data_IF_048008611999
#
_entry.id   IF_048008611999
#
_cell.length_a   1.000
_cell.length_b   1.000
_cell.length_c   1.000
_cell.angle_alpha   90.00
_cell.angle_beta   90.00
_cell.angle_gamma   90.00
#
_symmetry.space_group_name_H-M   'P 1'
#
loop_
_entity.id
_entity.type
_entity.pdbx_description
1 polymer ?
#
# COMPACT_ATOMS: atom_id res chain seq x y z
N UNK A 1 14.90 -8.20 18.91
CA UNK A 1 14.90 -9.28 18.16
C UNK A 1 13.60 -10.42 18.01
N UNK A 2 12.70 -10.37 17.54
CA UNK A 2 11.65 -11.14 17.21
C UNK A 2 11.97 -12.22 16.96
N UNK A 3 11.38 -13.83 17.83
CA UNK A 3 12.22 -14.77 17.15
C UNK A 3 11.57 -15.45 15.82
N UNK A 4 11.97 -15.66 15.17
CA UNK A 4 10.90 -15.87 13.61
C UNK A 4 9.87 -16.65 13.84
N UNK A 5 9.66 -17.66 14.57
CA UNK A 5 7.97 -18.53 15.55
C UNK A 5 7.02 -17.19 16.12
N UNK A 6 7.51 -15.85 16.12
CA UNK A 6 6.69 -15.32 16.50
C UNK A 6 5.90 -14.33 15.68
N UNK A 7 7.28 -14.06 14.94
CA UNK A 7 6.34 -13.43 13.29
C UNK A 7 5.28 -14.86 12.63
N UNK A 8 5.48 -15.87 12.14
CA UNK A 8 5.00 -16.80 11.97
C UNK A 8 3.32 -16.66 12.43
N UNK A 9 3.15 -17.03 14.02
CA UNK A 9 2.00 -17.36 15.14
C UNK A 9 1.26 -15.62 14.66
N UNK A 10 1.73 -14.40 14.59
CA UNK A 10 1.04 -13.76 14.55
C UNK A 10 -0.14 -13.07 13.30
N UNK A 11 0.98 -13.53 11.90
CA UNK A 11 0.35 -13.91 10.50
C UNK A 11 -0.52 -14.90 10.52
N UNK A 12 -0.52 -15.80 11.43
CA UNK A 12 -1.61 -17.28 11.35
C UNK A 12 -2.23 -16.39 12.46
N UNK A 13 -2.48 -15.49 13.43
CA UNK A 13 -3.80 -15.08 13.92
C UNK A 13 -4.09 -13.98 13.13
N UNK A 14 -3.92 -13.15 12.15
CA UNK A 14 -3.92 -12.17 11.70
C UNK A 14 -5.23 -13.19 9.86
N UNK A 15 -5.43 -14.00 10.21
CA UNK A 15 -6.47 -14.81 9.40
C UNK A 15 -5.36 -14.39 7.04
N UNK A 16 -4.67 -13.97 7.44
CA UNK A 16 -3.55 -13.71 6.29
C UNK A 16 -3.68 -15.04 5.31
N UNK A 17 -3.57 -16.25 6.82
CA UNK A 17 -2.94 -17.71 6.05
C UNK A 17 -4.35 -18.08 5.75
N UNK A 18 -5.40 -18.21 4.66
CA UNK A 18 -5.29 -19.02 3.86
C UNK A 18 -4.55 -20.34 3.20
N UNK A 19 -5.13 -21.40 3.36
CA UNK A 19 -3.93 -22.59 3.58
C UNK A 19 -2.93 -22.54 2.52
N UNK A 20 -2.54 -21.98 1.58
CA UNK A 20 -1.55 -22.28 0.72
C UNK A 20 -0.62 -20.91 0.17
N UNK A 21 -1.44 -19.75 -0.24
CA UNK A 21 -0.34 -18.71 -0.39
C UNK A 21 0.49 -17.94 0.28
N UNK A 22 0.03 -17.53 1.05
CA UNK A 22 0.46 -16.52 2.59
C UNK A 22 2.13 -17.15 2.93
N UNK A 23 1.37 -18.56 3.30
CA UNK A 23 2.69 -19.56 3.96
C UNK A 23 3.38 -19.45 3.33
N UNK A 24 3.71 -19.51 1.95
CA UNK A 24 5.04 -19.70 1.03
C UNK A 24 5.74 -18.60 0.55
N UNK A 25 5.38 -17.17 0.87
CA UNK A 25 5.83 -16.37 0.34
C UNK A 25 6.32 -15.90 1.66
N UNK A 26 5.55 -16.05 2.70
CA UNK A 26 6.35 -15.73 4.26
C UNK A 26 7.55 -16.68 4.36
N UNK A 27 7.43 -17.73 4.09
CA UNK A 27 8.15 -18.96 4.32
C UNK A 27 9.46 -18.30 3.35
N UNK A 28 9.47 -18.20 2.16
CA UNK A 28 10.47 -17.59 0.86
C UNK A 28 11.40 -16.02 1.68
N UNK A 29 9.95 -15.46 2.15
CA UNK A 29 10.98 -13.88 2.74
C UNK A 29 11.27 -13.95 4.12
N UNK A 30 11.33 -15.24 4.43
CA UNK A 30 12.03 -15.55 6.05
C UNK A 30 13.88 -16.38 5.70
N UNK A 31 13.21 -17.19 5.02
CA UNK A 31 14.26 -18.07 4.20
C UNK A 31 15.58 -17.44 3.71
N UNK A 32 14.93 -16.22 2.74
CA UNK A 32 16.11 -15.64 2.02
C UNK A 32 16.83 -14.53 3.03
N UNK A 33 16.53 -14.38 4.18
CA UNK A 33 16.72 -13.39 5.41
C UNK A 33 16.44 -12.41 4.30
N UNK A 34 17.29 -11.07 4.47
CA UNK A 34 17.75 -9.55 3.90
C UNK A 34 17.14 -9.21 2.71
N UNK A 35 17.32 -10.46 1.66
CA UNK A 35 17.83 -10.74 0.47
C UNK A 35 16.10 -10.33 -0.19
N UNK A 36 16.02 -9.09 -1.03
CA UNK A 36 15.10 -9.36 -1.87
C UNK A 36 14.27 -9.76 -2.40
N UNK A 37 13.15 -10.30 -2.44
CA UNK A 37 12.01 -11.41 -3.10
C UNK A 37 12.23 -10.60 -4.54
N UNK A 38 12.00 -11.71 -5.89
CA UNK A 38 12.25 -11.22 -7.44
C UNK A 38 10.57 -10.32 -7.11
N UNK A 39 11.04 -9.02 -8.44
CA UNK A 39 9.72 -8.33 -8.66
C UNK A 39 8.83 -9.39 -9.37
N UNK A 40 7.70 -9.20 -9.35
CA UNK A 40 6.13 -9.73 -9.90
C UNK A 40 5.00 -9.87 -9.18
N UNK A 41 4.35 -10.31 -9.36
CA UNK A 41 3.13 -10.95 -9.00
C UNK A 41 3.07 -12.44 -7.99
N UNK A 42 3.04 -12.40 -6.59
CA UNK A 42 3.34 -13.32 -5.67
C UNK A 42 2.31 -13.78 -4.95
N UNK A 43 1.37 -13.03 -4.97
CA UNK A 43 -0.19 -13.97 -5.01
C UNK A 43 -1.02 -13.47 -5.62
N UNK A 44 -1.98 -14.28 -5.91
CA UNK A 44 -2.71 -13.92 -7.07
C UNK A 44 -4.75 -14.70 -6.32
N UNK A 45 -4.98 -13.83 -5.88
CA UNK A 45 -6.26 -14.62 -5.18
C UNK A 45 -7.63 -14.09 -5.58
N UNK A 46 -8.57 -14.92 -6.57
CA UNK A 46 -9.71 -13.97 -6.96
C UNK A 46 -8.84 -13.53 -8.40
N UNK A 47 -10.14 -12.55 -8.90
CA UNK A 47 -9.72 -12.12 -10.07
C UNK A 47 -8.98 -10.98 -10.44
N UNK A 48 -7.59 -11.15 -10.89
CA UNK A 48 -6.84 -10.16 -10.78
C UNK A 48 -6.47 -9.98 -12.29
N UNK A 49 -6.47 -8.91 -13.10
CA UNK A 49 -6.05 -8.56 -14.28
C UNK A 49 -5.07 -7.69 -14.34
N UNK A 50 -4.26 -7.99 -15.39
CA UNK A 50 -3.18 -7.21 -16.01
C UNK A 50 -3.46 -6.59 -17.69
N UNK A 51 -3.28 -5.37 -17.71
CA UNK A 51 -3.45 -4.53 -19.19
C UNK A 51 -4.44 -5.75 -19.63
N UNK A 52 -5.93 -5.68 -19.03
CA UNK A 52 -6.90 -6.42 -19.60
C UNK A 52 -6.66 -8.13 -20.13
N UNK A 53 -5.78 -8.55 -19.19
CA UNK A 53 -5.05 -10.15 -19.55
C UNK A 53 -5.53 -10.34 -17.80
N UNK A 54 -5.99 -11.78 -17.75
CA UNK A 54 -5.67 -12.53 -16.08
C UNK A 54 -4.72 -13.04 -16.01
N UNK A 55 -4.10 -12.31 -14.56
CA UNK A 55 -2.89 -12.30 -14.46
C UNK A 55 -2.60 -14.05 -13.54
N UNK A 56 -1.32 -14.18 -13.61
CA UNK A 56 -0.71 -15.40 -12.88
C UNK A 56 0.33 -14.83 -12.08
N UNK A 57 0.42 -15.76 -10.96
CA UNK A 57 1.58 -16.21 -10.23
C UNK A 57 3.02 -15.71 -10.98
N UNK A 58 4.02 -15.12 -10.82
CA UNK A 58 5.42 -14.44 -11.00
C UNK A 58 5.28 -13.92 -12.27
N UNK A 59 3.97 -13.18 -12.70
CA UNK A 59 4.02 -11.99 -13.66
C UNK A 59 4.94 -11.27 -13.32
N UNK A 60 5.79 -10.67 -14.12
CA UNK A 60 6.28 -9.31 -13.79
C UNK A 60 5.03 -8.03 -13.91
N UNK A 61 5.54 -7.04 -12.92
CA UNK A 61 4.80 -5.60 -13.57
C UNK A 61 5.47 -5.07 -13.54
N UNK A 62 5.40 -3.96 -14.70
CA UNK A 62 6.53 -3.12 -15.33
C UNK A 62 5.69 -1.50 -15.41
N UNK A 63 6.37 -0.54 -15.76
CA UNK A 63 6.07 0.54 -15.17
C UNK A 63 5.03 0.56 -16.68
N UNK A 64 4.23 1.48 -16.59
CA UNK A 64 2.80 1.53 -17.55
C UNK A 64 1.67 0.73 -17.61
N UNK A 65 1.62 -0.29 -16.51
CA UNK A 65 0.84 -1.60 -15.96
C UNK A 65 -0.31 -0.72 -15.26
N UNK A 66 -1.49 -1.46 -15.80
CA UNK A 66 -2.54 -1.31 -15.02
C UNK A 66 -3.24 -2.88 -14.18
N UNK A 67 -2.96 -2.80 -13.24
CA UNK A 67 -3.53 -4.01 -12.24
C UNK A 67 -4.86 -3.61 -11.53
N UNK A 68 -5.57 -4.61 -12.01
CA UNK A 68 -7.52 -4.43 -11.26
C UNK A 68 -7.78 -6.05 -10.24
N UNK A 69 -8.27 -5.62 -9.23
CA UNK A 69 -8.53 -6.97 -8.84
C UNK A 69 -10.18 -6.55 -8.95
N UNK A 70 -10.87 -7.67 -9.08
CA UNK A 70 -12.27 -8.55 -8.48
C UNK A 70 -13.05 -8.03 -7.42
N UNK A 71 -13.87 -8.48 -6.93
CA UNK A 71 -14.61 -8.91 -5.94
C UNK A 71 -14.20 -9.52 -5.11
N UNK A 72 -13.72 -9.68 -3.84
CA UNK A 72 -12.86 -10.96 -3.44
C UNK A 72 -11.95 -11.57 -3.50
N UNK A 73 -10.81 -10.50 -4.54
CA UNK A 73 -9.66 -10.54 -4.75
C UNK A 73 -8.52 -9.95 -3.75
N UNK A 74 -7.56 -10.46 -4.45
CA UNK A 74 -6.26 -9.93 -3.82
C UNK A 74 -4.77 -10.07 -4.74
N UNK A 75 -4.03 -9.05 -4.47
CA UNK A 75 -2.66 -9.31 -5.31
C UNK A 75 -2.02 -8.92 -4.14
N UNK A 76 -0.50 -9.90 -4.23
CA UNK A 76 0.80 -9.58 -3.64
C UNK A 76 1.41 -8.82 -4.49
N UNK A 77 2.28 -7.59 -4.41
CA UNK A 77 3.37 -7.78 -5.93
C UNK A 77 4.01 -7.30 -5.26
N UNK A 78 5.65 -7.38 -5.70
CA UNK A 78 6.95 -6.42 -5.53
C UNK A 78 7.37 -5.73 -7.10
N UNK A 79 7.68 -4.45 -7.05
CA UNK A 79 7.99 -3.69 -7.97
C UNK A 79 9.85 -2.97 -7.84
N UNK A 80 10.93 -3.80 -8.18
CA UNK A 80 11.66 -2.85 -7.92
C UNK A 80 11.95 -2.92 -6.17
N UNK A 81 11.95 -2.16 -5.44
CA UNK A 81 12.76 -2.05 -4.48
C UNK A 81 10.98 -1.86 -3.44
N UNK A 82 9.99 -1.60 -4.38
CA UNK A 82 8.05 -1.44 -3.30
C UNK A 82 7.47 -2.77 -3.39
N UNK A 83 6.74 -3.13 -2.68
CA UNK A 83 5.67 -3.86 -2.20
C UNK A 83 4.20 -3.32 -1.96
N UNK A 84 3.38 -4.24 -2.79
CA UNK A 84 2.12 -3.46 -2.48
C UNK A 84 1.35 -5.19 -2.03
N UNK A 85 0.40 -4.83 -1.78
CA UNK A 85 -1.16 -5.60 -0.83
C UNK A 85 -2.37 -4.87 -1.70
N UNK A 86 -2.83 -4.59 -2.98
CA UNK A 86 -4.04 -4.48 -3.23
C UNK A 86 -5.02 -5.38 -2.97
N UNK A 87 -6.27 -5.17 -2.35
CA UNK A 87 -7.34 -5.60 -2.34
C UNK A 87 -8.33 -5.16 -2.97
N UNK A 88 -9.36 -6.23 -2.99
CA UNK A 88 -11.04 -6.21 -3.61
C UNK A 88 -11.06 -4.86 -4.42
N UNK A 89 -11.74 -4.75 -5.50
CA UNK A 89 -12.51 -3.80 -6.24
C UNK A 89 -11.40 -2.66 -6.24
N UNK A 90 -10.12 -2.90 -6.51
CA UNK A 90 -8.93 -1.97 -6.83
C UNK A 90 -8.58 -2.15 -8.20
N UNK A 91 -8.40 -0.69 -8.54
CA UNK A 91 -7.99 -0.31 -9.71
C UNK A 91 -6.65 0.52 -9.33
N UNK A 92 -5.03 0.10 -10.04
CA UNK A 92 -3.47 0.64 -9.86
C UNK A 92 -3.00 1.17 -10.91
N UNK A 93 -2.95 2.20 -11.79
CA UNK A 93 -1.92 2.38 -12.47
C UNK A 93 -0.65 3.07 -12.27
N UNK A 94 0.40 2.12 -12.84
CA UNK A 94 2.05 2.44 -12.32
C UNK A 94 2.43 3.71 -13.80
N UNK A 95 2.56 4.94 -13.44
CA UNK A 95 3.38 5.48 -14.69
C UNK A 95 4.00 4.66 -15.46
N UNK A 96 4.31 5.23 -16.96
CA UNK A 96 5.16 4.61 -18.14
C UNK A 96 6.75 4.98 -17.49
N UNK A 97 7.61 4.76 -18.57
CA UNK A 97 9.13 4.70 -18.54
C UNK A 97 9.32 6.31 -17.91
N UNK A 98 8.63 7.26 -18.90
CA UNK A 98 8.75 8.81 -18.57
C UNK A 98 8.13 9.01 -17.05
N UNK A 99 7.32 8.23 -16.18
CA UNK A 99 6.76 8.46 -15.36
C UNK A 99 6.87 7.56 -14.12
N UNK A 100 8.50 6.90 -14.08
CA UNK A 100 8.43 5.60 -13.35
C UNK A 100 8.08 5.81 -11.66
N UNK A 101 7.92 7.02 -11.16
CA UNK A 101 7.78 7.20 -9.78
C UNK A 101 6.64 7.80 -9.52
N UNK A 102 5.57 7.69 -10.57
CA UNK A 102 3.88 7.87 -10.20
C UNK A 102 3.39 6.37 -10.58
N UNK A 103 2.39 6.79 -9.60
CA UNK A 103 1.24 5.44 -8.87
C UNK A 103 0.01 6.04 -8.75
N UNK A 104 -0.71 6.01 -9.72
CA UNK A 104 -2.31 6.49 -9.70
C UNK A 104 -2.91 5.06 -8.72
N UNK A 105 -3.48 5.42 -8.03
CA UNK A 105 -4.84 4.08 -7.48
C UNK A 105 -6.42 5.33 -7.73
N UNK A 106 -7.06 4.53 -8.48
CA UNK A 106 -8.13 4.94 -9.11
C UNK A 106 -9.52 4.88 -8.36
N UNK A 107 -9.30 4.12 -7.90
CA UNK A 107 -10.10 3.08 -6.94
C UNK A 107 -9.47 2.14 -6.06
N UNK A 108 -10.39 2.02 -5.00
CA UNK A 108 -10.35 0.69 -4.00
C UNK A 108 -9.38 1.00 -3.30
N UNK A 109 -8.40 -0.37 -2.68
CA UNK A 109 -7.79 0.22 -1.00
C UNK A 109 -6.62 -0.56 -1.56
N UNK A 110 -5.71 0.09 -1.13
CA UNK A 110 -4.22 -0.48 -1.46
C UNK A 110 -2.76 -0.33 -0.02
N UNK A 111 -2.45 -1.38 0.24
CA UNK A 111 -1.15 -1.08 1.02
C UNK A 111 0.22 -0.98 0.54
N UNK A 112 0.68 -0.28 0.89
CA UNK A 112 2.15 -0.09 0.30
C UNK A 112 3.71 0.52 1.22
N UNK A 113 4.31 -0.15 0.72
CA UNK A 113 5.60 -0.06 1.32
C UNK A 113 6.64 0.50 0.37
N UNK A 114 7.40 1.88 0.29
CA UNK A 114 8.11 1.78 -0.79
C UNK A 114 9.78 1.81 -0.28
N UNK A 115 10.30 1.83 -0.93
CA UNK A 115 11.88 1.81 -1.19
C UNK A 115 12.44 3.67 -1.10
N UNK A 116 13.62 3.34 -0.92
CA UNK A 116 14.29 5.14 -0.82
C UNK A 116 14.53 6.16 -2.40
N UNK A 117 14.27 6.68 -2.15
CA UNK A 117 13.58 7.51 -3.37
C UNK A 117 12.35 8.35 -3.03
N UNK A 118 12.24 9.79 -4.03
CA UNK A 118 10.84 10.35 -4.15
C UNK A 118 10.12 9.76 -4.81
N UNK A 119 8.84 9.38 -4.67
CA UNK A 119 7.51 8.76 -5.57
C UNK A 119 6.41 9.76 -5.15
N UNK A 120 5.70 9.70 -6.50
CA UNK A 120 4.37 10.44 -6.14
C UNK A 120 3.39 9.35 -6.47
N UNK A 121 1.95 9.79 -5.52
CA UNK A 121 1.46 8.49 -5.92
C UNK A 121 -0.52 9.83 -6.18
N UNK A 122 -0.99 9.16 -7.16
CA UNK A 122 -2.37 10.30 -7.31
C UNK A 122 -3.77 9.68 -6.61
N UNK A 123 -4.51 10.28 -6.55
CA UNK A 123 -5.62 10.19 -5.97
C UNK A 123 -6.91 11.00 -6.57
N UNK A 124 -7.78 10.75 -6.57
CA UNK A 124 -8.77 11.53 -7.12
C UNK A 124 -9.13 13.13 -6.32
N UNK A 125 -8.72 12.66 -5.32
CA UNK A 125 -8.94 14.07 -3.98
C UNK A 125 -7.23 15.00 -3.74
N UNK A 126 -6.27 13.86 -4.07
CA UNK A 126 -4.70 14.63 -4.16
C UNK A 126 -3.61 14.69 -4.43
N UNK A 127 -2.58 15.07 -4.35
CA UNK A 127 -1.51 14.67 -4.94
C UNK A 127 -0.20 14.81 -3.58
N UNK A 128 0.22 12.81 -3.77
CA UNK A 128 0.63 12.63 -2.18
C UNK A 128 2.35 12.32 -2.70
N UNK A 129 3.19 13.27 -2.33
CA UNK A 129 4.51 13.07 -2.14
C UNK A 129 5.14 12.12 -1.23
N UNK A 130 6.11 11.22 -1.37
CA UNK A 130 6.11 10.08 -0.51
C UNK A 130 7.76 10.13 -0.45
N UNK A 131 8.22 9.47 0.73
CA UNK A 131 10.02 9.12 0.52
C UNK A 131 10.21 8.62 1.72
N UNK A 132 10.66 6.62 1.15
CA UNK A 132 10.90 5.62 1.89
C UNK A 132 9.66 5.50 2.83
N UNK A 133 8.91 5.04 2.46
CA UNK A 133 7.06 5.03 3.36
C UNK A 133 6.67 3.73 3.03
N UNK A 134 6.10 3.68 4.84
CA UNK A 134 4.79 2.71 4.41
C UNK A 134 3.13 3.44 4.05
N UNK A 135 2.31 3.27 3.83
CA UNK A 135 0.85 4.09 3.76
C UNK A 135 -0.22 2.99 3.41
N UNK A 136 -1.33 3.49 3.57
CA UNK A 136 -2.15 2.77 3.26
C UNK A 136 -3.47 3.78 2.84
N UNK A 137 -4.13 3.27 1.37
CA UNK A 137 -4.58 3.99 0.47
C UNK A 137 -6.25 3.57 0.60
N UNK A 138 -7.02 4.00 0.82
CA UNK A 138 -9.01 3.60 0.24
C UNK A 138 -9.19 4.97 -0.36
N UNK A 139 -9.45 4.46 -1.89
CA UNK A 139 -10.01 6.16 -2.70
C UNK A 139 -11.26 5.22 -3.23
N UNK A 140 -12.29 6.40 -3.06
CA UNK A 140 -13.66 6.27 -3.06
C UNK A 140 -14.00 7.55 -3.74
N UNK A 141 -14.14 7.56 -4.94
CA UNK A 141 -14.27 8.20 -6.29
C UNK A 141 -15.71 7.92 -6.67
N UNK A 142 -16.53 9.08 -5.94
CA UNK A 142 -18.15 9.41 -6.11
C UNK A 142 -17.91 10.67 -6.79
N UNK A 143 -17.40 10.84 -7.80
CA UNK A 143 -17.08 12.45 -8.37
C UNK A 143 -17.08 13.32 -7.68
N UNK A 144 -18.07 14.65 -7.32
CA UNK A 144 -17.77 15.79 -6.73
C UNK A 144 -17.88 15.42 -5.49
N UNK A 145 -18.10 14.30 -4.83
CA UNK A 145 -18.08 13.93 -3.28
C UNK A 145 -16.77 13.11 -3.23
N UNK A 146 -16.22 12.60 -4.12
CA UNK A 146 -14.65 11.77 -4.33
C UNK A 146 -14.15 12.28 -2.72
N UNK A 147 -13.78 10.95 -2.02
CA UNK A 147 -13.08 10.87 -0.52
C UNK A 147 -11.98 9.76 -0.89
N UNK A 148 -10.76 10.08 -0.31
CA UNK A 148 -9.70 9.03 -0.34
C UNK A 148 -9.71 8.91 1.33
N UNK A 149 -9.49 8.14 2.08
CA UNK A 149 -8.80 7.97 2.99
C UNK A 149 -7.03 7.36 2.88
N UNK A 150 -6.13 8.84 3.99
CA UNK A 150 -4.99 8.04 3.92
C UNK A 150 -4.50 8.06 4.83
N UNK A 151 -3.42 7.23 5.25
CA UNK A 151 -2.79 6.64 6.25
C UNK A 151 -1.35 6.82 6.22
N UNK A 152 -0.22 7.64 6.39
CA UNK A 152 1.05 7.42 6.55
C UNK A 152 1.05 7.10 7.84
N UNK A 153 1.66 5.05 7.24
CA UNK A 153 2.05 3.95 8.03
C UNK A 153 3.18 4.41 9.01
N UNK A 154 4.43 5.20 8.57
CA UNK A 154 5.62 5.66 8.72
C UNK A 154 6.21 6.29 8.19
N UNK A 155 7.59 7.06 7.36
CA UNK A 155 8.47 7.72 6.71
C UNK A 155 7.53 9.45 6.44
N UNK A 156 7.68 9.74 5.97
CA UNK A 156 7.83 11.16 5.33
C UNK A 156 6.67 11.35 4.24
N UNK A 157 6.10 12.64 4.26
CA UNK A 157 5.04 12.73 3.04
C UNK A 157 4.46 14.16 2.88
N UNK A 158 4.64 14.77 1.81
CA UNK A 158 3.72 16.00 1.17
C UNK A 158 2.44 15.77 0.46
N UNK A 159 1.95 16.73 1.05
CA UNK A 159 0.52 15.72 0.78
C UNK A 159 -0.52 17.25 0.33
N UNK A 160 -0.77 17.65 -0.89
CA UNK A 160 -1.89 18.57 -1.71
C UNK A 160 -2.50 18.33 -2.07
N UNK A 161 -4.06 18.14 -1.06
CA UNK A 161 -5.19 18.67 -1.79
C UNK A 161 -6.14 18.75 -3.23
N UNK A 162 -6.42 18.06 -4.39
CA UNK A 162 -6.56 18.88 -5.29
C UNK A 162 -7.61 20.61 -4.98
N UNK A 163 -8.76 20.47 -4.34
CA UNK A 163 -9.72 20.83 -4.25
C UNK A 163 -8.97 22.60 -3.70
N UNK A 164 -8.28 22.09 -2.50
CA UNK A 164 -7.70 23.17 -1.83
C UNK A 164 -5.95 23.35 -1.68
N UNK A 165 -5.04 23.44 -2.87
CA UNK A 165 -3.84 23.31 -2.76
C UNK A 165 -2.74 24.19 -2.20
N UNK A 166 -3.58 24.83 -1.26
CA UNK A 166 -3.32 25.91 -0.83
C UNK A 166 -3.24 25.28 1.05
N UNK A 167 -3.80 24.23 1.46
CA UNK A 167 -3.76 23.68 2.70
C UNK A 167 -2.68 22.04 2.33
N UNK A 168 -1.81 22.20 1.25
CA UNK A 168 -0.43 21.53 1.34
C UNK A 168 0.28 21.51 2.53
N UNK A 169 0.28 20.07 2.95
CA UNK A 169 1.12 20.02 4.49
C UNK A 169 2.07 18.93 3.73
N UNK A 170 3.35 18.86 5.12
CA UNK A 170 4.19 17.98 5.08
C UNK A 170 4.21 17.48 6.21
N UNK A 171 4.42 16.60 7.09
CA UNK A 171 4.66 15.85 7.55
C UNK A 171 5.51 14.43 7.88
N UNK A 172 5.95 13.87 9.15
CA UNK A 172 6.58 12.25 9.12
C UNK A 172 5.77 11.98 10.31
N UNK A 173 5.55 10.69 9.95
CA UNK A 173 5.05 8.95 11.12
C UNK A 173 6.24 8.59 11.83
N UNK A 174 5.94 7.95 12.14
CA UNK A 174 6.75 6.77 12.92
C UNK A 174 5.53 5.88 13.06
N UNK A 175 4.34 6.12 13.50
CA UNK A 175 3.53 4.85 13.83
C UNK A 175 2.34 5.12 13.75
N UNK A 176 1.39 5.10 12.46
CA UNK A 176 -0.12 5.90 12.45
C UNK A 176 -0.48 6.85 12.91
N UNK A 177 0.51 7.84 13.23
CA UNK A 177 -0.18 8.86 13.72
C UNK A 177 -0.80 10.05 13.30
N UNK A 178 -1.09 10.02 12.03
CA UNK A 178 -1.78 10.88 11.49
C UNK A 178 -2.90 10.11 10.34
N UNK A 179 -3.78 9.80 10.28
CA UNK A 179 -4.63 9.13 9.75
C UNK A 179 -5.85 10.19 9.51
N UNK A 180 -5.84 10.01 7.80
CA UNK A 180 -7.03 11.22 7.90
C UNK A 180 -8.17 11.07 6.27
N UNK A 181 -8.81 11.69 6.49
CA UNK A 181 -10.03 11.85 5.52
C UNK A 181 -9.59 12.52 4.46
N UNK A 182 -9.50 12.97 2.99
CA UNK A 182 -9.18 13.65 1.81
C UNK A 182 -10.65 14.34 0.78
N UNK A 183 -11.17 15.15 0.91
CA UNK A 183 -12.09 15.29 0.30
C UNK A 183 -12.09 16.11 -0.71
N UNK A 184 -12.83 16.14 -1.76
CA UNK A 184 -13.16 16.79 -2.62
C UNK A 184 -14.39 17.58 -3.01
N UNK A 185 -15.15 18.09 -1.65
CA UNK A 185 -16.43 18.73 -1.58
C UNK A 185 -15.84 20.38 -1.22
N UNK A 186 -15.88 21.35 -2.13
CA UNK A 186 -15.70 22.67 -1.93
C UNK A 186 -16.26 23.24 -1.16
N UNK A 187 -17.89 22.72 -0.08
CA UNK A 187 -18.61 23.18 0.57
C UNK A 187 -18.29 23.02 2.45
N UNK A 188 -16.50 22.24 2.32
CA UNK A 188 -15.82 21.50 3.26
C UNK A 188 -15.39 22.65 3.95
N UNK A 189 -15.20 23.11 5.43
CA UNK A 189 -14.13 23.92 5.69
C UNK A 189 -12.72 23.99 6.17
N UNK A 190 -12.87 22.81 5.55
CA UNK A 190 -11.42 21.52 5.25
C UNK A 190 -11.10 20.77 4.37
N UNK A 191 -10.42 20.72 3.53
CA UNK A 191 -10.33 19.44 2.96
C UNK A 191 -9.45 18.75 3.38
N UNK A 192 -8.90 18.21 4.50
CA UNK A 192 -7.77 17.63 5.14
C UNK A 192 -8.73 17.68 6.77
N UNK A 193 -9.47 15.96 6.82
CA UNK A 193 -9.97 15.61 8.11
C UNK A 193 -9.43 14.90 9.23
N UNK A 194 -9.07 14.42 9.97
CA UNK A 194 -8.82 13.54 10.73
C UNK A 194 -9.47 12.34 10.89
N UNK A 195 -8.90 11.24 11.06
CA UNK A 195 -9.42 9.50 11.00
C UNK A 195 -8.73 8.76 11.99
N UNK A 196 -9.55 7.64 12.12
CA UNK A 196 -8.76 6.65 12.89
C UNK A 196 -7.93 5.86 12.03
N UNK A 197 -7.13 4.75 12.05
CA UNK A 197 -6.70 3.89 12.08
C UNK A 197 -7.58 2.62 11.46
N UNK A 198 -7.64 2.55 10.49
CA UNK A 198 -8.68 1.39 9.37
C UNK A 198 -7.82 0.42 8.41
N UNK A 199 -8.65 -1.18 8.82
CA UNK A 199 -8.39 -1.83 7.84
C UNK A 199 -6.94 -1.98 7.02
N UNK A 200 -6.28 -1.86 7.72
CA UNK A 200 -4.59 -2.49 7.55
C UNK A 200 -3.99 -2.41 9.08
N UNK A 201 -2.94 -2.98 8.92
CA UNK A 201 -2.09 -3.73 10.55
C UNK A 201 -0.64 -3.49 10.31
N UNK A 202 -0.39 -3.90 11.59
CA UNK A 202 1.41 -3.87 11.53
C UNK A 202 1.85 -5.38 10.43
N UNK A 203 1.69 -6.02 11.12
CA UNK A 203 1.94 -7.29 9.84
C UNK A 203 1.52 -7.81 8.92
N UNK A 204 0.49 -6.77 8.69
CA UNK A 204 0.44 -6.83 6.88
C UNK A 204 2.13 -5.81 6.27
N UNK A 205 2.31 -5.07 6.72
CA UNK A 205 3.26 -3.81 6.60
C UNK A 205 4.25 -4.39 6.87
N UNK A 206 4.30 -5.58 7.80
CA UNK A 206 5.79 -6.29 8.43
C UNK A 206 6.22 -7.32 7.25
N UNK A 207 5.15 -8.03 6.42
CA UNK A 207 4.78 -8.78 5.46
C UNK A 207 5.81 -8.14 4.42
N UNK A 208 5.10 -7.47 4.05
CA UNK A 208 5.51 -6.27 2.96
C UNK A 208 7.21 -5.80 3.12
N UNK A 209 7.33 -5.21 4.01
CA UNK A 209 8.64 -4.98 3.96
C UNK A 209 9.79 -5.84 3.80
N UNK A 210 9.14 -6.80 4.92
CA UNK A 210 9.81 -8.89 4.38
C UNK A 210 10.53 -8.91 2.76
N UNK A 211 9.14 -8.99 1.98
CA UNK A 211 9.26 -9.36 0.77
C UNK A 211 10.19 -8.78 -0.18
N UNK A 212 10.58 -7.14 0.08
CA UNK A 212 11.11 -6.38 -0.42
C UNK A 212 12.98 -6.29 0.96
N UNK A 213 13.07 -7.29 1.63
CA UNK A 213 14.50 -7.91 2.27
C UNK A 213 14.70 -6.24 3.24
N UNK A 214 13.26 -5.61 3.77
CA UNK A 214 13.78 -4.84 4.92
C UNK A 214 12.87 -4.99 6.01
N UNK A 215 13.03 -4.60 7.16
CA UNK A 215 11.98 -4.45 8.33
C UNK A 215 11.35 -2.64 8.46
N UNK A 216 10.54 -2.47 9.32
CA UNK A 216 9.62 -2.02 9.55
C UNK A 216 10.42 -1.05 10.48
N UNK A 217 9.76 0.27 11.03
CA UNK A 217 10.66 1.07 11.64
C UNK A 217 10.15 0.05 13.19
N UNK A 218 10.71 -0.04 14.18
CA UNK A 218 10.63 -0.75 15.14
C UNK A 218 9.56 -0.29 15.91
N UNK A 219 8.09 -0.29 16.38
CA UNK A 219 6.83 -0.05 16.86
C UNK A 219 7.30 -0.86 18.41
N UNK A 220 6.97 0.19 19.28
CA UNK A 220 7.27 -0.87 20.72
C UNK A 220 6.17 -1.90 20.97
N UNK A 221 6.38 -3.06 21.56
CA UNK A 221 5.66 -4.40 22.01
C UNK A 221 4.14 -4.17 22.83
N UNK A 222 3.49 -3.54 21.79
CA UNK A 222 1.91 -3.22 22.38
C UNK A 222 0.74 -2.74 21.36
N UNK A 223 1.49 -2.08 20.27
CA UNK A 223 0.44 -1.63 19.52
C UNK A 223 -0.34 -3.03 18.78
N UNK A 224 -1.42 -3.49 18.41
CA UNK A 224 -2.13 -3.85 17.69
C UNK A 224 -3.23 -2.52 17.45
N UNK A 225 -3.78 -2.21 15.86
CA UNK A 225 -4.68 -2.04 15.90
C UNK A 225 -5.63 -2.74 15.19
#
# INVERSE_FOLDING_TARGET
MLPRRRLLKALAAAGLLGPAGISGLIRDALAKGDAPIRPGLHKVRGEVIVNRRLATEGQLIKPGDTIVTGANSEAIYVIGQDAFMQRELTTVNFGGEALQNLMRVVSGKILSVFGKGARTIQVSTATIGIRGTGCYIEEENHGAKARTYFCLCYGDVELTPSAAPKEAERYSTTHHDKPMYIHNDMKMPKMMVPADVINHTDDELTLLEALVGRRPPSWGSGSRY
#
